data_IF_852588927141
#
_entry.id   IF_852588927141
#
_cell.length_a   1.000
_cell.length_b   1.000
_cell.length_c   1.000
_cell.angle_alpha   90.00
_cell.angle_beta   90.00
_cell.angle_gamma   90.00
#
_symmetry.space_group_name_H-M   'P 1'
#
loop_
_entity.id
_entity.type
_entity.pdbx_description
1 polymer ?
#
# COMPACT_ATOMS: atom_id res chain seq x y z
N UNK A 1 -6.21 -14.89 5.00
CA UNK A 1 -5.39 -14.84 4.24
C UNK A 1 -4.92 -14.50 2.97
N UNK A 2 -4.38 -13.35 3.08
CA UNK A 2 -4.00 -12.26 1.80
C UNK A 2 -3.60 -13.43 0.86
N UNK A 3 -4.45 -12.79 -0.50
CA UNK A 3 -3.85 -13.50 -2.12
C UNK A 3 -3.79 -12.47 -3.09
N UNK A 4 -2.63 -12.47 -4.16
CA UNK A 4 -3.19 -12.16 -5.09
C UNK A 4 -5.00 -11.70 -6.04
N UNK A 5 -5.04 -10.82 -6.72
CA UNK A 5 -6.28 -10.71 -7.01
C UNK A 5 -6.27 -10.66 -8.83
N UNK A 6 -7.17 -11.76 -9.53
CA UNK A 6 -6.70 -11.80 -10.88
C UNK A 6 -7.12 -10.44 -11.35
N UNK A 7 -6.39 -10.05 -12.55
CA UNK A 7 -6.70 -8.68 -13.25
C UNK A 7 -6.98 -7.42 -13.23
N UNK A 8 -5.96 -7.41 -11.51
CA UNK A 8 -5.60 -6.17 -11.03
C UNK A 8 -4.27 -5.76 -11.10
N UNK A 9 -3.77 -4.51 -10.69
CA UNK A 9 -2.86 -4.16 -9.91
C UNK A 9 -1.90 -5.30 -9.02
N UNK A 10 -2.33 -5.54 -8.45
CA UNK A 10 -2.13 -6.38 -7.64
C UNK A 10 -2.17 -8.06 -7.94
N UNK A 11 -1.97 -8.51 -9.25
CA UNK A 11 -2.52 -10.09 -9.57
C UNK A 11 -1.40 -10.80 -9.49
N UNK A 12 -0.18 -10.06 -9.59
CA UNK A 12 1.16 -11.28 -9.38
C UNK A 12 1.82 -11.39 -8.18
N UNK A 13 1.60 -10.64 -7.33
CA UNK A 13 2.25 -10.89 -6.14
C UNK A 13 2.12 -9.93 -5.36
N UNK A 14 1.95 -10.05 -3.91
CA UNK A 14 1.63 -8.89 -3.11
C UNK A 14 2.71 -9.47 -2.00
N UNK A 15 3.22 -8.23 -1.13
CA UNK A 15 3.82 -8.67 -0.14
C UNK A 15 3.72 -7.03 1.28
N UNK A 16 3.92 -7.62 2.37
CA UNK A 16 3.54 -6.50 3.54
C UNK A 16 4.83 -5.44 2.82
N UNK A 17 4.73 -4.13 3.66
CA UNK A 17 5.82 -3.32 3.35
C UNK A 17 5.90 -2.63 4.94
N UNK A 18 5.27 -1.19 5.68
CA UNK A 18 5.17 -1.53 6.72
C UNK A 18 5.04 -1.78 7.88
N UNK A 19 5.20 -1.78 8.77
CA UNK A 19 4.88 -2.72 10.26
C UNK A 19 3.28 -2.12 10.25
N UNK A 20 2.54 -3.04 10.53
CA UNK A 20 0.62 -2.94 10.71
C UNK A 20 0.89 -1.73 11.75
N UNK A 21 -0.26 -0.71 11.62
CA UNK A 21 -0.67 0.27 12.78
C UNK A 21 -1.82 -0.45 13.22
N UNK A 22 -1.92 -0.44 14.43
CA UNK A 22 -3.28 -0.53 15.90
C UNK A 22 -3.92 0.39 15.31
N UNK A 23 -5.60 0.12 15.19
CA UNK A 23 -6.45 1.13 15.41
C UNK A 23 -8.00 0.71 15.71
N UNK A 24 -8.58 1.60 16.13
CA UNK A 24 -10.03 1.20 16.81
C UNK A 24 -10.59 0.15 15.51
N UNK A 25 -10.73 -0.20 14.30
CA UNK A 25 -10.87 -0.51 13.43
C UNK A 25 -10.64 -1.73 12.80
N UNK A 26 -9.37 -1.87 13.27
CA UNK A 26 -8.09 -3.04 12.99
C UNK A 26 -7.04 -2.91 12.93
N UNK A 27 -5.95 -3.86 12.66
CA UNK A 27 -4.44 -3.36 11.82
C UNK A 27 -4.51 -3.36 10.50
N UNK A 28 -4.01 -1.70 10.29
CA UNK A 28 -3.84 -1.05 9.33
C UNK A 28 -2.49 -1.60 8.44
N UNK A 29 -2.84 -2.45 7.36
CA UNK A 29 -1.39 -2.98 6.67
C UNK A 29 -1.14 -2.09 5.38
N UNK A 30 -0.49 -1.04 4.78
CA UNK A 30 0.28 -0.68 3.89
C UNK A 30 1.06 -2.11 2.98
N UNK A 31 0.50 -2.31 1.79
CA UNK A 31 0.95 -3.66 0.95
C UNK A 31 1.91 -3.23 -0.08
N UNK A 32 2.25 -3.73 -1.04
CA UNK A 32 2.52 -3.68 -2.15
C UNK A 32 1.98 -4.62 -2.93
N UNK A 33 1.71 -4.35 -4.16
CA UNK A 33 1.24 -5.33 -5.28
C UNK A 33 1.94 -5.52 -6.31
N UNK A 34 2.00 -6.37 -7.01
CA UNK A 34 2.76 -6.29 -8.72
C UNK A 34 1.52 -6.50 -9.83
N UNK A 35 1.68 -5.71 -10.52
CA UNK A 35 1.05 -6.38 -12.08
C UNK A 35 2.25 -6.41 -12.78
N UNK A 36 2.39 -7.40 -13.78
CA UNK A 36 3.19 -7.89 -14.80
C UNK A 36 2.58 -7.42 -15.95
N UNK A 37 3.34 -6.54 -16.88
CA UNK A 37 3.37 -6.26 -18.12
C UNK A 37 3.67 -7.08 -18.94
N UNK A 38 4.25 -6.55 -20.47
CA UNK A 38 4.75 -7.05 -21.32
C UNK A 38 6.75 -6.53 -21.04
N UNK A 39 6.47 -5.51 -20.59
CA UNK A 39 8.07 -5.04 -20.28
C UNK A 39 8.49 -5.17 -19.12
N UNK A 40 7.66 -5.80 -18.19
CA UNK A 40 8.01 -6.24 -16.92
C UNK A 40 7.01 -5.82 -15.60
N UNK A 41 7.78 -5.49 -14.59
CA UNK A 41 6.74 -5.61 -13.45
C UNK A 41 6.68 -4.19 -13.00
N UNK A 42 5.59 -3.70 -12.42
CA UNK A 42 4.99 -2.12 -11.74
C UNK A 42 4.30 -2.77 -10.82
N UNK A 43 5.03 -2.14 -9.37
CA UNK A 43 4.78 -1.92 -8.43
C UNK A 43 3.88 -0.94 -7.91
N UNK A 44 2.64 -1.25 -7.17
CA UNK A 44 2.18 0.09 -6.43
C UNK A 44 1.75 -0.39 -4.91
N UNK A 45 1.08 0.91 -4.14
CA UNK A 45 0.66 0.37 -3.08
C UNK A 45 -0.82 0.65 -2.80
N UNK A 46 -1.58 -0.31 -1.54
CA UNK A 46 -2.79 -0.31 -1.32
C UNK A 46 -2.67 -0.49 0.24
N UNK A 47 -3.74 -0.72 0.67
CA UNK A 47 -3.88 -0.57 1.98
C UNK A 47 -5.16 -1.68 2.48
N UNK A 48 -5.20 -2.61 3.06
CA UNK A 48 -5.92 -3.41 4.35
C UNK A 48 -5.85 -2.99 5.63
N UNK A 49 -7.27 -3.40 6.38
CA UNK A 49 -7.49 -3.34 7.52
C UNK A 49 -7.76 -4.78 8.31
N UNK A 50 -7.41 -5.49 8.88
CA UNK A 50 -7.27 -6.75 9.11
C UNK A 50 -7.77 -6.71 10.78
N UNK A 51 -8.62 -7.74 11.03
CA UNK A 51 -8.97 -7.98 12.57
C UNK A 51 -7.79 -8.05 13.57
N UNK A 52 -8.13 -7.22 15.07
CA UNK A 52 -7.26 -7.19 15.69
C UNK A 52 -6.83 -8.70 16.50
N UNK A 53 -7.31 -9.35 16.70
CA UNK A 53 -7.17 -10.97 17.63
C UNK A 53 -6.91 -11.77 16.68
N UNK A 54 -7.23 -11.61 15.62
CA UNK A 54 -6.84 -12.79 14.22
C UNK A 54 -6.72 -12.19 12.89
N UNK A 55 -5.43 -11.60 13.15
CA UNK A 55 -4.92 -10.78 11.93
C UNK A 55 -4.29 -11.28 10.50
N UNK A 56 -5.13 -12.57 10.37
CA UNK A 56 -5.48 -13.68 9.14
C UNK A 56 -6.62 -13.17 8.55
N UNK A 57 -7.68 -12.45 9.09
CA UNK A 57 -8.31 -12.46 8.47
C UNK A 57 -9.03 -10.98 8.54
N UNK A 58 -9.06 -11.02 6.79
CA UNK A 58 -8.88 -9.58 6.11
C UNK A 58 -10.10 -8.78 6.63
N UNK A 59 -10.79 -7.40 6.70
CA UNK A 59 -11.69 -6.75 7.06
C UNK A 59 -12.08 -6.00 6.04
N UNK A 60 -11.43 -5.22 5.25
CA UNK A 60 -11.16 -4.37 4.44
C UNK A 60 -10.08 -4.60 3.37
N UNK A 61 -10.21 -4.54 1.99
CA UNK A 61 -8.97 -4.22 1.12
C UNK A 61 -9.28 -3.66 0.15
N UNK A 62 -8.33 -2.51 -0.24
CA UNK A 62 -8.47 -1.76 -0.96
C UNK A 62 -8.46 -2.68 -2.91
N UNK A 63 -9.39 -2.47 -3.52
CA UNK A 63 -9.45 -2.69 -4.45
C UNK A 63 -8.85 -1.86 -5.56
N UNK A 64 -8.50 -0.08 -5.48
CA UNK A 64 -7.45 0.35 -6.45
C UNK A 64 -6.64 0.54 -5.97
N UNK A 65 -5.80 1.44 -6.12
CA UNK A 65 -4.10 0.91 -5.40
C UNK A 65 -4.48 3.18 -4.88
N UNK A 66 -3.56 3.16 -3.72
CA UNK A 66 -3.08 4.27 -3.13
C UNK A 66 -2.32 5.07 -3.74
N UNK A 67 -1.28 4.20 -4.57
CA UNK A 67 -0.53 5.41 -4.83
C UNK A 67 -0.20 4.34 -6.32
N UNK A 68 0.46 4.47 -7.30
CA UNK A 68 0.79 3.85 -8.25
C UNK A 68 1.83 4.55 -9.01
N UNK A 69 3.31 4.40 -9.75
CA UNK A 69 4.52 5.33 -10.33
C UNK A 69 3.63 6.30 -11.32
N UNK A 70 4.27 7.21 -11.03
CA UNK A 70 4.01 8.80 -11.90
C UNK A 70 4.52 9.35 -12.07
N UNK A 71 5.52 9.97 -10.60
CA UNK A 71 6.89 11.04 -11.13
C UNK A 71 7.50 10.47 -11.72
N UNK A 72 8.58 10.97 -12.27
CA UNK A 72 10.00 10.64 -12.95
C UNK A 72 10.60 10.04 -12.04
N UNK A 73 10.65 10.40 -10.72
CA UNK A 73 11.96 9.18 -9.81
C UNK A 73 10.93 8.11 -9.36
N UNK A 74 9.79 8.07 -9.67
CA UNK A 74 9.68 6.53 -9.80
C UNK A 74 9.38 5.72 -11.36
N UNK A 75 9.35 5.98 -12.17
CA UNK A 75 9.29 5.38 -13.76
C UNK A 75 10.67 5.43 -13.82
N UNK A 76 11.18 6.23 -13.29
CA UNK A 76 13.12 6.18 -13.81
C UNK A 76 13.73 5.77 -12.92
N UNK A 77 14.51 4.80 -13.08
CA UNK A 77 15.95 4.51 -12.07
C UNK A 77 16.80 3.00 -12.74
N UNK A 78 16.86 2.86 -11.52
CA UNK A 78 17.80 1.37 -11.30
C UNK A 78 16.64 0.04 -12.04
N UNK A 79 15.56 0.12 -11.22
CA UNK A 79 14.35 -0.75 -11.48
C UNK A 79 13.29 0.55 -11.77
N UNK A 80 12.63 0.41 -13.39
CA UNK A 80 11.51 1.56 -13.48
C UNK A 80 10.22 0.86 -13.01
N UNK A 81 9.02 1.99 -12.79
CA UNK A 81 7.51 1.77 -11.98
C UNK A 81 7.73 0.86 -10.73
N UNK A 82 8.56 1.24 -10.00
CA UNK A 82 8.67 1.00 -8.59
C UNK A 82 7.80 2.46 -7.88
N UNK A 83 7.03 2.09 -6.74
CA UNK A 83 6.74 2.55 -5.25
C UNK A 83 6.42 1.40 -4.27
N UNK A 84 7.53 1.09 -3.66
CA UNK A 84 7.42 -0.01 -2.64
C UNK A 84 7.29 0.80 -1.19
N UNK A 85 6.27 0.42 -0.37
CA UNK A 85 6.29 0.62 1.16
C UNK A 85 7.15 0.41 1.88
N UNK A 86 7.85 0.73 2.39
CA UNK A 86 9.13 0.57 3.94
C UNK A 86 8.37 0.76 5.38
N UNK A 87 7.80 1.88 5.45
CA UNK A 87 8.14 2.23 6.67
C UNK A 87 6.67 3.27 6.68
N UNK A 88 5.91 3.36 7.83
CA UNK A 88 5.29 4.49 8.14
C UNK A 88 4.95 4.86 9.49
N UNK A 89 5.24 6.27 9.87
CA UNK A 89 4.76 7.17 10.80
C UNK A 89 3.19 7.39 10.86
N UNK A 90 2.75 7.11 12.26
CA UNK A 90 1.65 7.85 12.63
C UNK A 90 2.02 8.67 13.94
N UNK A 91 0.83 9.40 13.87
CA UNK A 91 0.84 10.78 15.11
C UNK A 91 -0.90 10.58 15.66
N UNK A 92 -1.39 9.56 16.48
CA UNK A 92 -2.43 9.57 16.67
C UNK A 92 -3.38 10.74 17.15
N UNK A 93 -3.09 11.46 17.86
CA UNK A 93 -3.60 12.86 18.15
C UNK A 93 -4.27 13.66 16.78
N UNK A 94 -3.60 13.37 16.05
CA UNK A 94 -3.68 14.58 14.47
C UNK A 94 -4.52 13.42 13.53
N UNK A 95 -3.97 11.99 13.58
CA UNK A 95 -4.67 10.83 12.70
C UNK A 95 -3.38 11.46 11.77
N UNK A 96 -2.65 11.93 11.70
CA UNK A 96 -1.70 11.90 10.60
C UNK A 96 -0.52 10.67 10.18
N UNK A 97 -0.60 10.52 9.10
CA UNK A 97 0.04 9.41 8.72
C UNK A 97 1.32 9.88 7.31
N UNK A 98 2.54 9.20 8.03
CA UNK A 98 3.70 9.88 6.59
C UNK A 98 4.41 8.37 5.87
N UNK A 99 4.00 8.23 5.13
CA UNK A 99 4.39 6.84 4.59
C UNK A 99 5.87 6.82 4.03
N UNK A 100 6.73 6.40 4.07
CA UNK A 100 8.06 6.30 3.09
C UNK A 100 7.89 5.07 1.97
N UNK A 101 8.63 5.13 1.27
CA UNK A 101 8.37 4.35 0.03
C UNK A 101 9.85 4.79 -0.73
N UNK A 102 10.43 3.65 -1.18
CA UNK A 102 11.30 3.75 -2.60
C UNK A 102 10.69 3.71 -3.63
N UNK A 103 11.42 4.94 -4.94
CA UNK A 103 10.83 5.07 -5.97
C UNK A 103 11.71 4.45 -7.62
N UNK A 104 11.60 3.53 -7.62
CA UNK A 104 12.08 3.22 -8.85
C UNK A 104 13.70 2.33 -8.04
N UNK A 105 13.34 1.99 -7.66
CA UNK A 105 14.80 1.17 -6.52
C UNK A 105 16.04 2.00 -6.59
N UNK A 106 16.04 3.52 -6.39
CA UNK A 106 16.72 4.30 -7.13
C UNK A 106 16.78 5.43 -5.77
N UNK A 107 15.73 6.10 -5.28
CA UNK A 107 15.64 6.96 -4.20
C UNK A 107 14.31 6.72 -2.96
N UNK A 108 14.87 7.33 -1.59
CA UNK A 108 13.87 7.72 -1.10
C UNK A 108 12.46 8.91 -1.46
N UNK A 109 11.18 8.70 -1.23
CA UNK A 109 10.13 9.44 -1.26
C UNK A 109 9.37 8.87 -0.14
N UNK A 110 8.29 10.28 0.33
CA UNK A 110 7.45 10.13 0.96
C UNK A 110 6.01 10.70 0.52
N UNK A 111 5.05 9.88 1.11
CA UNK A 111 3.60 10.51 1.34
C UNK A 111 2.60 10.44 2.38
N UNK A 112 1.80 11.68 2.25
CA UNK A 112 1.30 11.85 3.56
C UNK A 112 -0.88 11.61 3.18
N UNK A 113 -0.93 11.15 4.33
CA UNK A 113 -2.11 11.07 4.45
C UNK A 113 -3.02 11.28 5.64
N UNK A 114 -4.75 11.52 6.05
CA UNK A 114 -5.02 11.59 6.88
C UNK A 114 -5.89 10.01 7.32
N UNK A 115 -5.69 9.35 8.49
CA UNK A 115 -6.16 8.09 8.80
C UNK A 115 -7.70 8.12 9.01
N UNK A 116 -8.67 9.01 8.82
CA UNK A 116 -9.79 9.10 8.64
C UNK A 116 -10.26 8.98 7.06
N UNK A 117 -9.65 9.79 5.89
CA UNK A 117 -9.60 9.72 4.74
C UNK A 117 -9.55 8.12 4.45
N UNK A 118 -8.21 7.92 4.71
CA UNK A 118 -7.97 6.89 4.14
C UNK A 118 -8.28 5.58 4.56
N UNK A 119 -9.31 5.55 5.83
CA UNK A 119 -10.35 4.58 6.62
C UNK A 119 -11.58 4.50 5.32
N UNK A 120 -11.84 5.78 5.52
CA UNK A 120 -13.27 5.67 4.61
C UNK A 120 -12.88 5.39 3.03
N UNK A 121 -11.99 6.04 2.45
CA UNK A 121 -11.29 5.07 1.34
C UNK A 121 -11.58 3.67 0.95
N UNK A 122 -10.25 2.74 1.85
CA UNK A 122 -10.29 1.49 1.84
C UNK A 122 -11.76 1.11 2.21
N UNK A 123 -12.52 1.74 3.39
CA UNK A 123 -14.40 1.02 3.05
C UNK A 123 -14.82 0.65 2.19
N UNK A 124 -15.11 2.29 1.09
CA UNK A 124 -15.96 2.43 0.04
C UNK A 124 -15.43 1.89 -1.02
N UNK A 125 -14.29 1.70 -0.97
CA UNK A 125 -13.02 0.38 -2.12
C UNK A 125 -12.31 -0.54 -2.15
N UNK A 126 -13.14 -1.14 -0.97
CA UNK A 126 -12.98 -2.61 -0.65
C UNK A 126 -13.54 -3.54 -1.67
N UNK A 127 -12.62 -4.73 -1.87
CA UNK A 127 -12.72 -5.69 -2.74
C UNK A 127 -14.21 -6.60 -2.27
#
# INVERSE_FOLDING_TARGET
>A
VMAPVPNSWQSTKIGAGPVPIETTEGWLLFYHGVLTSCNGFVYSLGAALLDLDEPWKVIYRTRPYLLHPRELYERVGDVPNVVFPTAALCDPPTGRIAIYYGGADTVTCLAFTLFPDLFDFIRENSL
#
